data_IF_782355406353
#
_entry.id   IF_782355406353
#
_cell.length_a   1.000
_cell.length_b   1.000
_cell.length_c   1.000
_cell.angle_alpha   90.00
_cell.angle_beta   90.00
_cell.angle_gamma   90.00
#
_symmetry.space_group_name_H-M   'P 1'
#
loop_
_entity.id
_entity.type
_entity.pdbx_description
1 polymer ?
#
# COMPACT_ATOMS: atom_id res chain seq x y z
N UNK A 1 -0.09 4.03 26.66
CA UNK A 1 0.96 3.69 25.17
C UNK A 1 0.87 2.12 25.50
N UNK A 2 1.39 0.96 26.19
CA UNK A 2 2.05 0.24 25.94
C UNK A 2 0.39 -0.46 25.42
N UNK A 3 -0.82 0.11 26.31
CA UNK A 3 -1.77 -1.11 25.40
C UNK A 3 -2.65 -0.55 24.61
N UNK A 4 -2.26 0.30 23.91
CA UNK A 4 -2.40 0.71 22.85
C UNK A 4 -1.87 0.00 21.58
N UNK A 5 -0.59 -0.50 21.52
CA UNK A 5 0.52 -1.25 20.43
C UNK A 5 0.52 -2.43 21.01
N UNK A 6 0.30 -2.74 22.10
CA UNK A 6 0.75 -4.80 22.42
C UNK A 6 0.25 -5.63 21.47
N UNK A 7 -1.21 -5.29 20.94
CA UNK A 7 -1.62 -6.69 20.18
C UNK A 7 -1.26 -6.64 19.00
N UNK A 8 -0.04 -5.19 18.13
CA UNK A 8 0.66 -5.33 17.10
C UNK A 8 2.10 -5.96 17.39
N UNK A 9 2.55 -5.97 18.77
CA UNK A 9 3.87 -6.63 19.17
C UNK A 9 4.01 -7.64 19.39
N UNK A 10 3.55 -8.92 18.18
CA UNK A 10 3.37 -9.99 18.22
C UNK A 10 4.19 -10.48 17.47
N UNK A 11 4.74 -11.95 17.67
CA UNK A 11 6.06 -11.99 17.10
C UNK A 11 5.70 -12.68 15.12
N UNK A 12 6.57 -12.69 15.30
CA UNK A 12 6.26 -12.93 13.26
C UNK A 12 5.62 -11.62 12.59
N UNK A 13 4.81 -10.99 13.07
CA UNK A 13 3.84 -9.77 12.32
C UNK A 13 5.46 -8.48 11.99
N UNK A 14 5.31 -8.21 11.02
CA UNK A 14 6.35 -7.15 10.05
C UNK A 14 5.60 -6.04 10.24
N UNK A 15 5.77 -5.14 10.91
CA UNK A 15 5.77 -4.05 11.65
C UNK A 15 6.67 -2.78 11.05
N UNK A 16 5.29 -1.50 11.03
CA UNK A 16 6.51 0.07 10.52
C UNK A 16 6.56 0.90 11.77
N UNK A 17 7.32 1.25 12.35
CA UNK A 17 8.02 1.84 13.79
C UNK A 17 8.13 2.99 13.65
N UNK A 18 7.42 4.33 13.72
CA UNK A 18 8.39 5.81 13.41
C UNK A 18 8.35 6.12 15.03
N UNK A 19 9.23 6.87 15.63
CA UNK A 19 9.53 7.08 16.85
C UNK A 19 11.00 7.59 16.97
N UNK A 20 11.68 7.87 18.37
CA UNK A 20 12.83 8.59 18.72
C UNK A 20 13.65 8.07 18.99
N UNK A 21 15.02 7.88 18.10
CA UNK A 21 16.19 7.21 19.13
C UNK A 21 17.36 7.99 19.37
N UNK A 22 17.74 7.12 20.73
CA UNK A 22 18.69 7.44 21.39
C UNK A 22 19.93 6.92 21.80
N UNK A 23 20.55 7.27 22.32
CA UNK A 23 21.53 5.88 23.22
C UNK A 23 21.27 5.64 24.58
N UNK A 24 21.49 4.29 24.60
CA UNK A 24 21.18 3.83 26.24
C UNK A 24 22.39 4.03 26.52
N UNK A 25 22.77 4.77 27.67
CA UNK A 25 23.72 4.97 28.59
C UNK A 25 23.97 3.69 29.59
N UNK A 26 23.04 2.98 30.03
CA UNK A 26 23.10 1.70 30.76
C UNK A 26 23.34 0.31 30.26
N UNK A 27 22.95 0.29 28.76
CA UNK A 27 23.67 -1.02 28.02
C UNK A 27 24.96 -0.71 26.86
N UNK A 28 24.90 0.27 26.99
CA UNK A 28 25.95 0.68 25.98
C UNK A 28 25.15 0.77 24.23
N UNK A 29 23.75 0.59 23.86
CA UNK A 29 22.88 0.30 22.56
C UNK A 29 22.61 1.69 22.01
N UNK A 30 21.55 1.38 21.69
CA UNK A 30 20.38 2.13 20.90
C UNK A 30 19.08 1.87 21.52
N UNK A 31 18.30 2.73 21.73
CA UNK A 31 16.95 2.70 22.19
C UNK A 31 16.03 3.52 21.43
N UNK A 32 14.78 3.07 21.55
CA UNK A 32 13.85 4.00 20.65
C UNK A 32 12.62 3.57 21.22
N UNK A 33 11.87 4.95 21.47
CA UNK A 33 11.00 5.53 21.84
C UNK A 33 9.70 5.07 20.91
N UNK A 34 9.43 4.34 20.50
CA UNK A 34 7.93 4.13 19.24
C UNK A 34 6.74 5.20 19.72
N UNK A 35 6.66 6.46 18.86
CA UNK A 35 5.60 6.86 18.85
C UNK A 35 4.21 6.45 17.77
N UNK A 36 4.84 5.89 16.82
CA UNK A 36 3.72 5.09 15.93
C UNK A 36 4.15 4.01 15.90
N UNK A 37 2.99 2.80 15.46
CA UNK A 37 3.82 1.32 15.25
C UNK A 37 2.36 0.79 14.29
N UNK A 38 2.66 0.87 13.26
CA UNK A 38 1.63 0.48 12.04
C UNK A 38 1.90 -1.03 11.86
N UNK A 39 1.03 -2.33 11.34
CA UNK A 39 1.17 -3.28 10.38
C UNK A 39 1.31 -2.83 8.94
N UNK A 40 1.54 -3.72 8.52
CA UNK A 40 2.30 -3.49 6.58
C UNK A 40 0.82 -2.90 6.29
N UNK A 41 -0.14 -3.70 6.68
CA UNK A 41 -1.54 -3.09 5.81
C UNK A 41 -1.78 -1.78 6.17
N UNK A 42 -2.26 -1.69 7.29
CA UNK A 42 -2.01 0.11 7.35
C UNK A 42 -0.71 1.27 7.02
N UNK A 43 0.13 0.52 7.31
CA UNK A 43 1.61 1.44 6.85
C UNK A 43 1.24 0.99 5.04
N UNK A 44 0.56 0.60 4.39
CA UNK A 44 0.73 0.39 2.54
C UNK A 44 -0.46 1.58 2.76
N UNK A 45 -1.90 1.33 3.39
CA UNK A 45 -2.52 2.36 2.83
C UNK A 45 -2.69 4.12 3.25
N UNK A 46 -1.11 4.03 4.36
CA UNK A 46 -1.22 5.86 4.72
C UNK A 46 -0.02 5.86 3.73
N UNK A 47 1.37 4.75 3.08
CA UNK A 47 2.22 5.26 2.51
C UNK A 47 2.27 4.96 1.46
N UNK A 48 1.81 4.33 0.73
CA UNK A 48 1.23 4.20 -0.99
C UNK A 48 0.86 4.90 -1.44
N UNK A 49 1.71 5.19 -2.86
CA UNK A 49 1.32 6.25 -3.52
C UNK A 49 0.09 6.24 -4.64
N UNK A 50 -0.31 4.67 -4.80
CA UNK A 50 -1.15 4.06 -5.91
C UNK A 50 -0.51 2.97 -6.09
N UNK A 51 -1.52 2.25 -6.69
CA UNK A 51 -1.42 1.12 -7.23
C UNK A 51 -1.10 1.63 -8.92
N UNK A 52 0.04 0.78 -9.41
CA UNK A 52 0.37 0.76 -10.43
C UNK A 52 0.06 -0.05 -11.54
N UNK A 53 -0.83 -0.05 -12.20
CA UNK A 53 -1.05 -1.09 -13.80
C UNK A 53 -0.64 -1.08 -14.96
N UNK A 54 0.50 -1.69 -15.67
CA UNK A 54 0.98 -1.47 -16.80
C UNK A 54 0.55 -2.14 -18.05
N UNK A 55 -0.36 -1.66 -19.28
CA UNK A 55 -1.18 -2.76 -19.66
C UNK A 55 -0.04 -2.12 -21.70
N UNK A 56 -0.38 -2.97 -22.28
CA UNK A 56 0.13 -3.24 -23.38
C UNK A 56 -1.06 -3.24 -24.45
N UNK A 57 -1.29 -2.75 -25.65
CA UNK A 57 -2.10 -2.66 -26.46
C UNK A 57 -2.81 -4.46 -26.81
N UNK A 58 -1.88 -5.35 -26.93
CA UNK A 58 -2.20 -6.57 -27.39
C UNK A 58 -2.71 -7.30 -26.35
N UNK A 59 -2.62 -6.43 -24.75
CA UNK A 59 -3.34 -7.51 -23.47
C UNK A 59 -4.71 -7.33 -23.69
N UNK A 60 -5.45 -6.26 -24.20
CA UNK A 60 -6.46 -5.61 -24.57
C UNK A 60 -7.73 -6.63 -25.63
N UNK A 61 -8.55 -7.21 -25.07
CA UNK A 61 -9.60 -8.07 -25.53
C UNK A 61 -10.92 -7.69 -25.43
N UNK A 62 -11.76 -8.74 -26.37
CA UNK A 62 -13.14 -8.15 -25.80
C UNK A 62 -13.12 -8.52 -24.24
N UNK A 63 -12.60 -9.51 -23.66
CA UNK A 63 -12.75 -9.82 -21.92
C UNK A 63 -12.19 -8.88 -20.97
N UNK A 64 -11.58 -8.22 -21.21
CA UNK A 64 -10.17 -7.35 -20.90
C UNK A 64 -10.96 -6.50 -19.76
N UNK A 65 -12.14 -5.64 -19.95
CA UNK A 65 -12.96 -4.59 -18.93
C UNK A 65 -13.70 -5.56 -18.13
N UNK A 66 -14.05 -6.65 -18.76
CA UNK A 66 -15.08 -7.76 -17.60
C UNK A 66 -14.00 -8.11 -16.92
N UNK A 67 -13.07 -9.07 -17.27
CA UNK A 67 -11.86 -9.14 -16.24
C UNK A 67 -10.93 -8.09 -15.37
N UNK A 68 -10.83 -7.43 -15.58
CA UNK A 68 -10.05 -6.22 -14.91
C UNK A 68 -11.17 -5.50 -14.24
N UNK A 69 -12.51 -5.41 -14.25
CA UNK A 69 -13.27 -4.82 -13.19
C UNK A 69 -13.89 -6.07 -12.72
N UNK A 70 -14.17 -7.20 -12.38
CA UNK A 70 -14.05 -8.20 -12.06
C UNK A 70 -13.04 -8.47 -10.80
N UNK A 71 -11.85 -8.20 -11.08
CA UNK A 71 -10.70 -8.29 -10.20
C UNK A 71 -10.62 -7.05 -8.96
N UNK A 72 -11.02 -6.22 -10.16
CA UNK A 72 -10.77 -5.19 -8.98
C UNK A 72 -12.08 -4.55 -7.87
N UNK A 73 -13.16 -5.20 -8.83
CA UNK A 73 -14.38 -5.04 -7.39
C UNK A 73 -14.16 -5.38 -5.83
N UNK A 74 -13.71 -5.99 -5.89
CA UNK A 74 -14.09 -6.83 -4.19
C UNK A 74 -12.78 -6.10 -3.42
N UNK A 75 -11.86 -5.12 -3.81
CA UNK A 75 -10.59 -4.01 -3.38
C UNK A 75 -10.61 -2.98 -3.40
N UNK A 76 -12.54 -2.69 -3.87
CA UNK A 76 -12.75 -1.13 -3.69
C UNK A 76 -12.72 -0.61 -2.57
N UNK A 77 -13.47 0.75 -2.67
CA UNK A 77 -13.86 1.17 -1.10
C UNK A 77 -12.25 1.45 -0.35
N UNK A 78 -11.05 1.74 -1.49
CA UNK A 78 -10.26 1.71 -0.30
C UNK A 78 -9.33 3.53 -0.74
N UNK A 79 -8.19 3.72 -0.16
CA UNK A 79 -7.49 4.55 -0.54
C UNK A 79 -6.54 4.93 -1.40
N UNK A 80 -6.32 4.10 -1.84
CA UNK A 80 -4.92 3.83 -2.37
C UNK A 80 -5.58 4.00 -4.23
N UNK A 81 -4.97 4.78 -4.68
CA UNK A 81 -5.73 5.33 -6.43
C UNK A 81 -5.20 4.01 -7.32
N UNK A 82 -5.58 3.82 -8.09
CA UNK A 82 -5.25 3.05 -9.06
C UNK A 82 -4.85 4.09 -10.14
N UNK A 83 -3.94 3.72 -10.86
CA UNK A 83 -2.87 4.22 -12.00
C UNK A 83 -2.70 3.12 -13.15
N UNK A 84 -3.27 3.49 -14.18
CA UNK A 84 -3.00 2.58 -15.84
C UNK A 84 -1.91 3.21 -16.11
N UNK A 85 -0.68 2.90 -16.59
CA UNK A 85 0.18 2.93 -17.98
C UNK A 85 -0.04 2.23 -18.91
N UNK A 86 -1.31 2.75 -19.90
CA UNK A 86 -1.51 2.14 -21.06
C UNK A 86 0.03 2.17 -22.29
N UNK A 87 0.10 1.42 -22.77
CA UNK A 87 1.30 1.20 -23.90
C UNK A 87 0.48 0.99 -25.03
N UNK A 88 1.18 1.33 -26.73
CA UNK A 88 1.38 1.22 -28.15
C UNK A 88 3.13 0.94 -28.04
N UNK A 89 2.65 0.26 -29.70
CA UNK A 89 3.72 1.04 -30.26
C UNK A 89 4.17 2.09 -30.64
N UNK A 90 3.58 3.16 -30.68
CA UNK A 90 3.68 4.88 -30.95
C UNK A 90 2.66 5.52 -29.93
N UNK A 91 2.68 5.35 -28.80
CA UNK A 91 2.19 6.17 -27.84
C UNK A 91 2.02 5.50 -26.27
N UNK A 92 2.30 6.19 -25.63
CA UNK A 92 1.61 6.18 -24.31
C UNK A 92 1.03 7.12 -23.01
N UNK A 93 -0.01 6.26 -22.74
CA UNK A 93 -0.41 7.25 -21.71
C UNK A 93 -0.95 6.79 -20.25
N UNK A 94 -0.99 7.85 -19.12
CA UNK A 94 -1.37 7.54 -17.97
C UNK A 94 -2.51 7.90 -17.74
N UNK A 95 -3.33 7.15 -16.69
CA UNK A 95 -4.90 7.30 -16.81
C UNK A 95 -5.19 6.95 -14.65
N UNK A 96 -5.95 7.73 -14.41
CA UNK A 96 -5.73 7.51 -12.70
C UNK A 96 -7.58 7.18 -12.49
N UNK A 97 -7.68 6.47 -12.51
CA UNK A 97 -9.07 5.70 -12.10
C UNK A 97 -9.60 6.46 -10.83
N UNK A 98 -11.26 6.37 -11.56
CA UNK A 98 -12.04 7.63 -10.42
C UNK A 98 -11.90 6.58 -9.22
N UNK A 99 -12.39 8.15 -7.83
CA UNK A 99 -12.40 7.35 -6.34
C UNK A 99 -12.77 6.09 -6.18
N UNK A 100 -14.13 6.01 -6.71
CA UNK A 100 -14.96 4.57 -6.44
C UNK A 100 -13.96 3.35 -6.95
N UNK A 101 -12.65 3.05 -7.59
CA UNK A 101 -11.94 2.48 -7.98
C UNK A 101 -10.78 2.27 -6.81
N UNK A 102 -10.31 3.49 -6.01
CA UNK A 102 -9.63 3.47 -5.12
C UNK A 102 -9.70 1.87 -4.66
N UNK A 103 -8.69 1.45 -4.05
CA UNK A 103 -8.19 0.21 -3.87
C UNK A 103 -7.75 0.14 -2.16
N UNK A 104 -8.10 -1.15 -1.21
CA UNK A 104 -7.56 -1.35 -0.09
C UNK A 104 -6.49 -2.15 -0.16
N UNK A 105 -5.32 -1.99 0.51
CA UNK A 105 -4.22 -2.68 0.51
C UNK A 105 -4.43 -3.94 1.42
N UNK A 106 -4.45 -5.23 1.17
CA UNK A 106 -4.27 -6.37 1.81
C UNK A 106 -3.21 -7.01 2.19
#
# INVERSE_FOLDING_TARGET
>A
ALDRYAELLEKDRILVVSGQVSFDDFNGGLKMSAREVMDLGSAREKYARGLSVSIDANQINDQFFEQFSRILEPHKAGTVPVNVYYQRADARARLTLGTEWRVTPS
#
